data_IF_673663315987
#
_entry.id   IF_673663315987
#
_cell.length_a   1.000
_cell.length_b   1.000
_cell.length_c   1.000
_cell.angle_alpha   90.00
_cell.angle_beta   90.00
_cell.angle_gamma   90.00
#
_symmetry.space_group_name_H-M   'P 1'
#
loop_
_entity.id
_entity.type
_entity.pdbx_description
1 polymer ?
#
# COMPACT_ATOMS: atom_id res chain seq x y z
N UNK A 1 -12.43 18.19 13.82
CA UNK A 1 -12.42 17.96 12.36
C UNK A 1 -11.32 17.12 11.66
N UNK A 2 -11.04 15.96 11.39
CA UNK A 2 -9.80 15.77 10.81
C UNK A 2 -9.90 16.15 9.15
N UNK A 3 -8.69 16.43 8.89
CA UNK A 3 -7.72 17.08 7.47
C UNK A 3 -8.44 15.94 6.17
N UNK A 4 -8.86 16.73 5.30
CA UNK A 4 -8.63 15.76 3.99
C UNK A 4 -7.45 15.81 3.75
N UNK A 5 -7.19 14.10 3.08
CA UNK A 5 -5.97 13.84 2.50
C UNK A 5 -6.42 13.85 1.24
N UNK A 6 -4.06 13.28 0.57
CA UNK A 6 -5.05 12.89 -0.65
C UNK A 6 -5.09 11.56 -0.43
N UNK A 7 -5.07 10.62 0.63
CA UNK A 7 -5.58 9.31 0.88
C UNK A 7 -7.14 9.72 0.92
N UNK A 8 -7.74 10.58 1.62
CA UNK A 8 -9.33 10.36 1.46
C UNK A 8 -9.65 10.61 0.31
N UNK A 9 -8.99 12.09 -0.53
CA UNK A 9 -9.47 11.97 -1.83
C UNK A 9 -9.86 10.83 -2.57
N UNK A 10 -8.81 10.55 -2.87
CA UNK A 10 -9.25 9.13 -3.51
C UNK A 10 -10.04 8.00 -2.98
N UNK A 11 -9.93 7.70 -1.76
CA UNK A 11 -11.03 6.87 -1.06
C UNK A 11 -12.35 7.48 -1.46
N UNK A 12 -12.56 8.62 -1.93
CA UNK A 12 -14.22 9.07 -2.05
C UNK A 12 -14.25 9.25 -3.22
N UNK A 13 -13.31 8.81 -3.91
CA UNK A 13 -13.51 9.21 -5.74
C UNK A 13 -12.84 11.05 -6.37
N UNK A 14 -12.39 11.60 -5.72
CA UNK A 14 -12.58 12.79 -5.90
C UNK A 14 -10.91 12.54 -7.02
N UNK A 15 -9.87 11.88 -6.61
CA UNK A 15 -8.69 11.78 -7.08
C UNK A 15 -8.85 10.28 -8.16
N UNK A 16 -8.46 9.71 -8.97
CA UNK A 16 -8.27 7.83 -9.16
C UNK A 16 -7.28 7.65 -8.54
N UNK A 17 -7.33 6.34 -8.43
CA UNK A 17 -6.59 5.51 -7.78
C UNK A 17 -6.65 4.00 -8.29
N UNK A 18 -5.83 3.03 -7.98
CA UNK A 18 -5.74 1.69 -8.53
C UNK A 18 -6.20 1.22 -6.71
N UNK A 19 -7.54 0.68 -7.16
CA UNK A 19 -7.94 -0.27 -6.02
C UNK A 19 -7.74 -1.59 -5.85
N UNK A 20 -6.52 -2.46 -5.33
CA UNK A 20 -6.13 -3.89 -5.43
C UNK A 20 -7.22 -4.54 -4.47
N UNK A 21 -7.47 -3.91 -3.21
CA UNK A 21 -8.56 -4.40 -1.83
C UNK A 21 -9.25 -3.42 -2.03
N UNK A 22 -10.36 -3.27 -1.25
CA UNK A 22 -11.37 -2.60 -0.57
C UNK A 22 -12.08 -3.45 0.44
N UNK A 23 -12.39 -2.76 1.86
CA UNK A 23 -13.49 -3.10 2.72
C UNK A 23 -14.02 -2.01 3.41
N UNK A 24 -15.35 -2.23 4.42
CA UNK A 24 -15.67 -1.00 5.11
C UNK A 24 -14.53 -0.62 5.57
N UNK A 25 -13.63 -0.87 6.36
CA UNK A 25 -12.38 -0.47 7.21
C UNK A 25 -11.41 0.36 6.20
N UNK A 26 -10.84 -0.48 5.40
CA UNK A 26 -9.75 -0.13 5.01
C UNK A 26 -9.42 -0.14 3.33
N UNK A 27 -8.22 -0.05 2.89
CA UNK A 27 -8.26 0.32 1.09
C UNK A 27 -7.27 -0.26 0.94
N UNK A 28 -6.96 -1.07 0.15
CA UNK A 28 -5.25 -1.10 -0.61
C UNK A 28 -4.87 -0.91 -1.87
N UNK A 29 -4.09 0.34 -1.98
CA UNK A 29 -3.84 1.26 -3.28
C UNK A 29 -2.63 0.80 -3.95
N UNK A 30 -2.40 1.05 -4.99
CA UNK A 30 -1.14 0.67 -5.50
C UNK A 30 -0.24 2.07 -5.08
N UNK A 31 0.71 2.17 -4.81
CA UNK A 31 1.65 2.90 -4.86
C UNK A 31 1.73 3.86 -6.10
N UNK A 32 1.63 5.26 -6.19
CA UNK A 32 2.12 6.06 -7.67
C UNK A 32 3.12 6.29 -8.09
N UNK A 33 4.48 6.23 -6.45
CA UNK A 33 5.69 6.65 -6.94
C UNK A 33 6.33 5.63 -6.04
N UNK A 34 6.15 4.67 -6.74
CA UNK A 34 6.93 2.99 -6.01
C UNK A 34 8.31 2.95 -6.29
N UNK A 35 9.00 2.37 -5.17
CA UNK A 35 10.69 2.30 -5.82
C UNK A 35 10.87 0.50 -6.09
N UNK A 36 9.75 0.13 -6.34
CA UNK A 36 9.61 -1.45 -6.86
C UNK A 36 8.09 -1.91 -7.54
N UNK A 37 8.32 -2.58 -8.35
CA UNK A 37 7.28 -3.40 -9.36
C UNK A 37 6.04 -3.88 -8.14
N UNK A 38 4.82 -3.37 -7.68
CA UNK A 38 4.09 -4.37 -7.24
C UNK A 38 3.87 -3.65 -5.58
N UNK A 39 4.40 -2.53 -5.47
CA UNK A 39 4.66 -1.48 -4.34
C UNK A 39 2.87 -1.34 -3.44
N UNK A 40 2.76 -1.36 -2.52
CA UNK A 40 1.44 -1.34 -2.60
C UNK A 40 1.01 -0.18 -1.26
N UNK A 41 0.19 -0.03 -0.84
CA UNK A 41 -0.44 0.53 0.34
C UNK A 41 -1.74 0.06 1.19
N UNK A 42 -1.32 0.00 2.53
CA UNK A 42 -2.79 -0.16 3.12
C UNK A 42 -3.42 0.66 4.18
N UNK A 43 -4.61 1.14 3.79
CA UNK A 43 -4.41 2.32 4.51
C UNK A 43 -6.37 2.47 4.87
N UNK A 44 -6.13 2.78 6.56
CA UNK A 44 -7.69 2.91 7.25
C UNK A 44 -8.54 4.10 5.95
N UNK A 45 -9.51 3.66 5.99
CA UNK A 45 -10.84 5.08 5.44
C UNK A 45 -10.93 6.36 6.27
N UNK A 46 -10.66 5.75 7.62
CA UNK A 46 -10.54 7.32 8.54
C UNK A 46 -9.50 7.86 8.39
N UNK A 47 -9.10 8.88 8.60
CA UNK A 47 -7.76 9.52 8.19
C UNK A 47 -7.61 10.31 9.74
N UNK A 48 -6.80 9.47 10.41
CA UNK A 48 -6.13 9.30 11.51
C UNK A 48 -4.66 9.33 10.94
N UNK A 49 -3.62 10.31 11.21
CA UNK A 49 -2.68 10.52 11.16
C UNK A 49 -1.38 9.87 11.17
N UNK A 50 -1.70 8.90 12.41
CA UNK A 50 -0.20 8.33 13.48
C UNK A 50 -0.79 7.09 13.56
N UNK A 51 -0.23 5.81 12.67
CA UNK A 51 -0.51 4.24 13.01
C UNK A 51 -1.44 3.97 14.33
N UNK A 52 -0.37 4.46 15.28
CA UNK A 52 -0.63 3.69 16.68
C UNK A 52 -1.50 4.61 17.22
N UNK A 53 -2.44 5.67 16.94
CA UNK A 53 -3.58 6.16 17.39
C UNK A 53 -5.15 5.77 16.65
N UNK A 54 -4.85 4.51 15.91
CA UNK A 54 -6.13 3.86 15.29
C UNK A 54 -6.15 3.44 16.10
N UNK A 55 -7.87 2.95 16.35
CA UNK A 55 -8.90 1.91 17.48
C UNK A 55 -7.97 0.67 17.03
N UNK A 56 -7.48 -0.60 18.21
CA UNK A 56 -7.21 -1.25 17.96
C UNK A 56 -8.02 -2.05 17.27
N UNK A 57 -9.27 -2.76 17.00
CA UNK A 57 -9.61 -3.52 16.08
C UNK A 57 -9.54 -3.08 14.56
N UNK A 58 -9.32 -1.52 14.52
CA UNK A 58 -8.90 -1.19 13.08
C UNK A 58 -7.27 -1.54 12.87
N UNK A 59 -6.48 -1.63 13.74
CA UNK A 59 -5.36 -1.48 13.69
C UNK A 59 -4.81 -2.88 12.93
N UNK A 60 -6.02 -3.83 14.17
CA UNK A 60 -5.68 -5.52 13.80
C UNK A 60 -6.39 -5.62 12.19
N UNK A 61 -7.08 -5.64 12.32
CA UNK A 61 -7.66 -5.31 10.54
C UNK A 61 -6.54 -5.39 9.36
N UNK A 62 -6.61 -3.74 9.69
CA UNK A 62 -5.07 -3.64 9.04
C UNK A 62 -3.86 -4.60 8.47
N UNK A 63 -3.62 -5.24 9.83
CA UNK A 63 -2.32 -5.94 9.52
C UNK A 63 -2.75 -7.38 9.10
N UNK A 64 -3.99 -7.91 9.15
CA UNK A 64 -4.92 -9.02 8.49
C UNK A 64 -5.02 -8.61 7.02
N UNK A 65 -5.21 -7.45 6.94
CA UNK A 65 -5.06 -7.45 5.32
C UNK A 65 -4.00 -7.36 4.60
N UNK A 66 -2.83 -6.96 5.45
CA UNK A 66 -1.37 -6.58 4.83
C UNK A 66 -0.98 -7.50 4.85
N UNK A 67 -1.27 -8.81 5.64
CA UNK A 67 -0.91 -10.51 5.12
C UNK A 67 -1.33 -10.96 4.30
N UNK A 68 -2.62 -10.52 3.98
CA UNK A 68 -3.47 -11.46 2.64
C UNK A 68 -2.92 -11.11 1.76
N UNK A 69 -2.79 -9.37 1.42
CA UNK A 69 -1.80 -8.86 1.03
C UNK A 69 -0.75 -9.20 -0.09
N UNK A 70 0.21 -9.36 1.32
CA UNK A 70 1.60 -10.23 1.01
C UNK A 70 1.74 -11.38 0.44
N UNK A 71 0.98 -12.08 0.82
CA UNK A 71 1.00 -13.46 -0.13
C UNK A 71 0.49 -13.02 -1.34
N UNK A 72 -0.47 -12.61 -1.40
CA UNK A 72 -0.65 -12.57 -3.28
C UNK A 72 1.03 -11.69 -3.57
N UNK A 73 1.48 -10.51 -3.23
CA UNK A 73 2.47 -9.98 -3.91
C UNK A 73 3.40 -10.96 -3.79
N UNK A 74 3.79 -12.11 -2.77
CA UNK A 74 4.82 -13.19 -2.96
C UNK A 74 4.50 -14.21 -4.53
N UNK A 75 3.98 -14.55 -4.57
CA UNK A 75 3.31 -15.17 -5.16
C UNK A 75 3.26 -14.75 -7.03
N UNK A 76 2.80 -13.39 -7.28
CA UNK A 76 2.60 -12.37 -8.60
C UNK A 76 3.78 -12.03 -9.21
N UNK A 77 4.63 -11.41 -7.88
CA UNK A 77 6.01 -10.57 -8.21
C UNK A 77 7.16 -11.72 -8.16
N UNK A 78 6.69 -12.74 -7.30
CA UNK A 78 7.94 -14.31 -7.20
C UNK A 78 9.48 -13.80 -6.06
N UNK A 79 9.02 -13.04 -5.17
CA UNK A 79 9.59 -12.33 -4.40
C UNK A 79 10.62 -12.94 -3.41
N UNK A 80 11.18 -12.91 -2.98
CA UNK A 80 12.72 -12.94 -1.65
C UNK A 80 11.78 -12.77 -0.65
N UNK A 81 11.59 -11.74 -0.20
CA UNK A 81 10.30 -11.46 1.39
C UNK A 81 9.13 -10.04 0.51
N UNK A 82 8.76 -9.87 1.22
CA UNK A 82 8.26 -8.20 1.57
C UNK A 82 7.88 -7.37 2.06
N UNK A 83 9.17 -6.88 2.55
CA UNK A 83 9.52 -5.49 3.48
C UNK A 83 8.15 -4.95 3.92
N UNK A 84 7.74 -4.39 5.00
CA UNK A 84 6.87 -3.23 6.01
C UNK A 84 7.31 -2.41 6.43
N UNK A 85 6.77 -1.39 5.46
CA UNK A 85 7.75 0.14 6.31
C UNK A 85 6.33 0.94 6.63
N UNK A 86 6.75 1.83 7.75
CA UNK A 86 5.56 2.84 8.39
C UNK A 86 6.40 4.06 8.85
N UNK A 87 5.41 4.99 7.97
CA UNK A 87 6.57 6.52 8.62
C UNK A 87 5.57 7.30 8.46
N UNK A 88 4.62 7.80 7.64
CA UNK A 88 3.94 8.85 7.84
C UNK A 88 4.07 10.26 7.72
N UNK A 89 5.09 10.36 7.05
CA UNK A 89 5.93 11.53 7.43
C UNK A 89 5.48 12.68 6.19
N UNK A 90 5.11 12.34 5.20
CA UNK A 90 4.56 12.85 3.96
C UNK A 90 3.45 13.20 3.91
N UNK A 91 2.71 11.95 4.57
CA UNK A 91 0.93 12.19 4.29
C UNK A 91 0.24 12.20 5.52
N UNK A 92 -0.14 12.90 6.13
CA UNK A 92 -0.85 12.88 7.72
C UNK A 92 -2.53 11.74 7.67
N UNK A 93 -2.35 10.64 6.81
CA UNK A 93 -3.11 9.74 7.11
C UNK A 93 -2.53 8.40 6.90
N UNK A 94 -2.59 7.59 8.15
CA UNK A 94 -1.72 6.18 8.74
C UNK A 94 -2.26 5.57 7.15
N UNK A 95 -0.93 4.85 6.88
CA UNK A 95 -0.84 3.70 5.73
C UNK A 95 0.91 2.71 6.10
N UNK A 96 0.25 1.33 5.97
CA UNK A 96 1.26 0.50 5.37
C UNK A 96 1.80 0.16 4.08
N UNK A 97 3.09 0.74 4.12
CA UNK A 97 4.17 0.35 2.96
C UNK A 97 4.27 -1.31 2.76
N UNK A 98 4.56 -1.73 1.29
CA UNK A 98 4.56 -2.73 1.01
C UNK A 98 5.29 -3.08 -0.05
N UNK A 99 6.70 -3.26 0.47
CA UNK A 99 7.40 -3.49 -0.91
C UNK A 99 8.20 -5.09 -1.09
N UNK A 100 7.35 -5.47 -2.16
CA UNK A 100 7.99 -6.87 -2.38
C UNK A 100 9.41 -6.67 -3.66
N UNK A 101 10.53 -7.40 -2.77
CA UNK A 101 11.53 -7.46 -2.88
C UNK A 101 11.79 -8.95 -3.72
N UNK A 102 12.23 -8.44 -4.97
CA UNK A 102 13.17 -9.39 -5.93
C UNK A 102 13.92 -10.30 -5.41
N UNK A 103 13.80 -11.29 -6.20
CA UNK A 103 14.80 -12.21 -5.60
C UNK A 103 16.53 -12.09 -4.60
N UNK A 104 16.80 -11.35 -6.21
CA UNK A 104 18.44 -10.37 -5.74
C UNK A 104 18.35 -9.07 -5.12
N UNK A 105 17.34 -8.75 -4.63
CA UNK A 105 17.27 -7.87 -3.72
C UNK A 105 17.34 -8.34 -2.24
N UNK A 106 18.53 -7.84 -1.20
CA UNK A 106 18.43 -8.15 0.12
C UNK A 106 18.42 -7.60 1.42
N UNK A 107 18.29 -6.60 0.69
CA UNK A 107 17.94 -5.13 1.88
C UNK A 107 17.36 -3.69 1.11
N UNK A 108 15.96 -3.68 1.63
CA UNK A 108 14.88 -2.54 1.66
C UNK A 108 16.10 -1.14 1.22
N UNK A 109 17.27 -0.85 2.01
CA UNK A 109 18.16 0.19 1.68
C UNK A 109 18.30 0.31 0.21
N UNK A 110 18.42 -1.03 -0.59
CA UNK A 110 18.56 -1.31 -2.10
C UNK A 110 17.80 -0.95 -3.11
N UNK A 111 16.60 -0.45 -2.74
CA UNK A 111 15.30 0.12 -3.24
C UNK A 111 14.61 0.87 -3.11
N UNK A 112 14.71 1.86 -1.96
CA UNK A 112 14.11 2.83 -1.26
C UNK A 112 14.82 4.08 -1.47
N UNK A 113 15.60 4.31 -2.74
CA UNK A 113 16.82 5.14 -2.94
C UNK A 113 15.96 6.33 -3.87
N UNK A 114 14.98 6.34 -4.89
CA UNK A 114 14.41 6.94 -5.57
C UNK A 114 13.11 6.45 -6.24
N UNK A 115 12.27 7.43 -6.10
CA UNK A 115 10.68 7.28 -6.65
C UNK A 115 10.51 8.40 -7.67
N UNK A 116 9.84 7.84 -8.24
CA UNK A 116 9.07 8.41 -9.55
C UNK A 116 8.09 8.25 -10.14
N UNK A 117 6.67 9.10 -10.75
CA UNK A 117 5.70 8.74 -11.19
C UNK A 117 6.03 7.40 -11.81
N UNK A 118 4.94 6.41 -11.71
CA UNK A 118 5.02 5.06 -12.14
C UNK A 118 3.76 5.23 -13.72
N UNK A 119 4.11 4.45 -14.50
CA UNK A 119 3.51 4.24 -15.70
C UNK A 119 1.84 3.92 -15.11
N UNK A 120 0.83 4.72 -15.48
CA UNK A 120 -0.69 4.58 -14.68
C UNK A 120 -0.67 3.04 -15.53
N UNK A 121 -0.58 2.55 -16.65
CA UNK A 121 -0.99 1.60 -17.32
C UNK A 121 -0.09 -0.01 -16.56
N UNK A 122 1.08 0.64 -16.20
CA UNK A 122 1.69 -0.71 -15.45
C UNK A 122 1.20 -0.74 -14.14
N UNK A 123 0.47 0.50 -13.52
CA UNK A 123 0.13 0.37 -12.13
C UNK A 123 -1.41 -0.30 -12.67
N UNK A 124 -1.83 -0.43 -13.64
CA UNK A 124 -3.47 -0.86 -13.73
C UNK A 124 -2.87 -2.57 -14.21
N UNK A 125 -2.08 -3.00 -14.66
CA UNK A 125 -1.86 -4.26 -15.01
C UNK A 125 -1.16 -5.16 -13.53
N UNK A 126 -0.20 -4.28 -12.65
CA UNK A 126 0.05 -5.32 -11.64
C UNK A 126 -1.28 -5.00 -10.81
N UNK A 127 -1.91 -4.36 -10.71
CA UNK A 127 -3.25 -4.49 -9.73
C UNK A 127 -4.10 -5.36 -9.99
N UNK A 128 -4.71 -5.59 -11.38
CA UNK A 128 -5.31 -6.75 -11.90
C UNK A 128 -4.80 -7.82 -11.65
N UNK A 129 -2.88 -8.26 -11.55
CA UNK A 129 -2.19 -9.63 -11.24
C UNK A 129 -2.40 -9.72 -9.66
N UNK A 130 -2.24 -8.90 -8.93
CA UNK A 130 -2.71 -8.85 -7.46
C UNK A 130 -4.09 -9.27 -6.96
N UNK A 131 -4.84 -9.16 -7.70
CA UNK A 131 -6.17 -9.34 -7.28
C UNK A 131 -6.55 -10.22 -7.60
N UNK A 132 -5.98 -11.13 -8.50
CA UNK A 132 -6.10 -12.19 -9.32
C UNK A 132 -5.76 -13.28 -8.49
N UNK A 133 -4.58 -12.81 -7.54
CA UNK A 133 -3.67 -13.78 -6.84
C UNK A 133 -4.61 -13.77 -4.93
N UNK A 134 -5.44 -12.84 -4.80
CA UNK A 134 -6.01 -12.97 -3.95
C UNK A 134 -7.20 -14.42 -3.47
#
# INVERSE_FOLDING_TARGET
MTEETIFSKIINGDIAGHFVYQDDICVVLMDVFPSVPGQVLVIPREPIDYLFDVPDDTYQHLHAITKKITKALDTVFNTSRTCVVVEGFEVPHAHIKLYPLHKDQTALTDVIMHTAPADQAELAAQCVQIQAAL
#
